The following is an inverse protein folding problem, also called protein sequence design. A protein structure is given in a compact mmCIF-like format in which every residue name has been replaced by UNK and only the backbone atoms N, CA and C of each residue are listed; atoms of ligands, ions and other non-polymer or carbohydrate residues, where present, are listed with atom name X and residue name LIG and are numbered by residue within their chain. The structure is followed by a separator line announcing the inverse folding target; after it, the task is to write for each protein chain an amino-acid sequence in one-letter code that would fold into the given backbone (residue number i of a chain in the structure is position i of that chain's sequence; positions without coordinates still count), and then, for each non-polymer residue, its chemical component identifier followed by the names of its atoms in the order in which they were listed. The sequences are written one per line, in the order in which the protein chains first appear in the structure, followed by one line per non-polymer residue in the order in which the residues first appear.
data_IF_648384841071
#
_entry.id   IF_648384841071
#
_cell.length_a   1.000
_cell.length_b   1.000
_cell.length_c   1.000
_cell.angle_alpha   90.00
_cell.angle_beta   90.00
_cell.angle_gamma   90.00
#
_symmetry.space_group_name_H-M   'P 1'
#
loop_
_entity.id
_entity.type
_entity.pdbx_description
1 polymer ?
#
# COMPACT_ATOMS: atom_id res chain seq x y z
N UNK A 1 20.38 -85.29 27.30
CA UNK A 1 19.74 -84.34 26.10
C UNK A 1 18.43 -83.55 26.49
N UNK A 2 17.87 -83.14 27.61
CA UNK A 2 16.82 -82.19 27.80
C UNK A 2 16.78 -81.18 28.29
N UNK A 3 17.75 -80.76 28.45
CA UNK A 3 18.33 -79.32 28.94
C UNK A 3 18.54 -78.31 27.82
N UNK A 4 18.69 -78.85 26.90
CA UNK A 4 19.59 -78.04 25.72
C UNK A 4 18.44 -77.64 24.52
N UNK A 5 17.34 -78.53 24.54
CA UNK A 5 15.90 -78.73 24.22
C UNK A 5 15.15 -77.38 24.39
N UNK A 6 14.84 -77.37 25.95
CA UNK A 6 14.25 -76.48 26.69
C UNK A 6 14.56 -74.54 26.27
N UNK A 7 16.10 -74.94 26.55
CA UNK A 7 16.59 -73.58 26.36
C UNK A 7 16.42 -73.02 24.46
N UNK A 8 16.66 -73.58 23.91
CA UNK A 8 16.34 -73.27 21.98
C UNK A 8 14.60 -72.94 21.93
N UNK A 9 14.33 -73.56 22.53
CA UNK A 9 12.49 -73.22 22.83
C UNK A 9 12.24 -71.73 23.40
N UNK A 10 12.68 -71.73 24.83
CA UNK A 10 12.27 -70.19 25.33
C UNK A 10 13.07 -69.08 24.24
N UNK A 11 14.56 -69.85 23.65
CA UNK A 11 15.15 -68.27 22.82
C UNK A 11 14.11 -68.14 21.44
N UNK A 12 13.46 -69.10 20.94
CA UNK A 12 12.62 -68.98 19.77
C UNK A 12 11.35 -68.11 20.23
N UNK A 13 10.94 -68.36 21.47
CA UNK A 13 9.61 -67.66 21.85
C UNK A 13 10.09 -66.24 22.33
N UNK A 14 11.06 -65.84 23.23
CA UNK A 14 11.76 -64.41 23.48
C UNK A 14 11.30 -63.94 22.01
N UNK A 15 12.87 -64.50 21.25
CA UNK A 15 12.41 -63.34 19.88
C UNK A 15 11.28 -63.46 19.24
N UNK A 16 10.56 -64.06 18.87
CA UNK A 16 8.70 -64.07 18.26
C UNK A 16 8.11 -63.45 19.23
N UNK A 17 8.28 -62.96 20.39
CA UNK A 17 7.60 -61.90 21.57
C UNK A 17 8.51 -60.63 20.94
N UNK A 18 9.73 -60.85 20.63
CA UNK A 18 10.44 -59.23 20.32
C UNK A 18 10.06 -58.68 18.85
N UNK A 19 10.01 -59.66 18.07
CA UNK A 19 9.17 -59.38 16.73
C UNK A 19 7.80 -58.74 17.03
N UNK A 20 7.25 -59.44 17.37
CA UNK A 20 5.81 -59.05 17.82
C UNK A 20 5.22 -57.73 18.49
N UNK A 21 6.60 -57.27 19.69
CA UNK A 21 6.95 -56.22 19.92
C UNK A 21 7.16 -55.28 19.01
N UNK A 22 8.12 -55.32 18.27
CA UNK A 22 8.70 -54.03 17.51
C UNK A 22 7.60 -54.43 16.18
N UNK A 23 6.79 -55.51 15.30
CA UNK A 23 5.93 -54.66 14.31
C UNK A 23 4.51 -54.24 15.20
N UNK A 24 4.17 -54.14 16.51
CA UNK A 24 3.29 -53.41 16.96
C UNK A 24 3.99 -51.63 17.29
N UNK A 25 4.98 -51.81 17.55
CA UNK A 25 5.71 -50.34 17.48
C UNK A 25 5.92 -49.70 16.31
N UNK A 26 6.20 -50.32 15.14
CA UNK A 26 6.20 -50.21 13.55
C UNK A 26 4.79 -49.38 13.28
N UNK A 27 3.67 -50.27 13.83
CA UNK A 27 2.09 -50.38 13.67
C UNK A 27 1.81 -49.18 14.12
N UNK A 28 2.02 -48.84 15.82
CA UNK A 28 1.89 -47.39 15.83
C UNK A 28 2.20 -46.28 15.52
N UNK A 29 3.58 -46.61 15.01
CA UNK A 29 4.64 -45.47 14.67
C UNK A 29 3.57 -45.23 12.96
N UNK A 30 3.29 -46.25 12.65
CA UNK A 30 2.73 -45.16 11.06
C UNK A 30 1.22 -45.42 11.52
N UNK A 31 0.76 -45.38 12.97
CA UNK A 31 -0.82 -44.73 12.65
C UNK A 31 -0.67 -43.27 13.58
N UNK A 32 0.34 -43.33 14.23
CA UNK A 32 0.56 -41.55 14.58
C UNK A 32 1.56 -40.99 13.28
N UNK A 33 1.95 -41.40 12.19
CA UNK A 33 2.46 -40.62 10.97
C UNK A 33 1.49 -40.76 9.96
N UNK A 34 -0.09 -41.38 9.87
CA UNK A 34 -0.88 -41.32 9.29
C UNK A 34 -1.74 -40.59 9.77
N UNK A 35 -2.15 -40.00 11.35
CA UNK A 35 -2.90 -39.22 11.95
C UNK A 35 -1.97 -38.13 12.22
N UNK A 36 -0.74 -37.72 12.22
CA UNK A 36 -0.44 -36.46 11.90
C UNK A 36 0.10 -36.39 9.86
N UNK A 37 -0.37 -37.24 9.49
CA UNK A 37 -0.39 -36.46 8.33
C UNK A 37 -2.02 -35.85 7.76
N UNK A 38 -3.42 -36.25 9.15
CA UNK A 38 -4.88 -35.99 8.53
C UNK A 38 -4.65 -34.68 9.58
N UNK A 39 -4.14 -33.86 10.45
CA UNK A 39 -4.34 -33.35 10.97
C UNK A 39 -4.43 -31.80 10.51
N UNK A 40 -3.51 -31.94 9.25
CA UNK A 40 -3.29 -30.60 7.99
C UNK A 40 -4.15 -30.50 7.05
N UNK A 41 -5.27 -30.75 6.50
CA UNK A 41 -6.30 -29.91 6.23
C UNK A 41 -6.55 -29.24 7.06
N UNK A 42 -5.69 -28.15 6.36
CA UNK A 42 -6.28 -26.45 6.56
C UNK A 42 -8.02 -26.94 6.67
N UNK A 43 -8.72 -26.47 7.34
CA UNK A 43 -10.10 -26.08 7.48
C UNK A 43 -9.96 -24.93 7.56
N UNK A 44 -10.10 -24.60 5.89
CA UNK A 44 -10.21 -23.07 5.72
C UNK A 44 -11.45 -23.09 6.14
N UNK A 45 -11.46 -22.45 7.51
CA UNK A 45 -12.69 -21.69 7.52
C UNK A 45 -12.94 -21.09 7.21
N UNK A 46 -14.42 -21.02 6.15
CA UNK A 46 -15.12 -19.81 4.99
C UNK A 46 -15.36 -18.77 6.10
N UNK A 47 -14.77 -17.93 6.65
CA UNK A 47 -15.03 -16.99 7.49
C UNK A 47 -16.23 -16.15 6.52
N UNK A 48 -17.51 -16.41 7.06
CA UNK A 48 -18.88 -15.65 6.30
C UNK A 48 -18.63 -14.35 6.29
N UNK A 49 -18.17 -13.90 4.70
CA UNK A 49 -18.51 -12.49 4.25
C UNK A 49 -19.20 -11.71 5.46
N UNK A 50 -18.59 -10.70 5.69
CA UNK A 50 -19.52 -10.08 7.01
C UNK A 50 -20.59 -9.12 6.01
N UNK A 51 -20.89 -9.07 6.55
CA UNK A 51 -22.98 -8.08 6.31
C UNK A 51 -22.46 -6.92 5.41
N UNK A 52 -21.75 -6.01 6.31
CA UNK A 52 -20.87 -4.83 5.78
C UNK A 52 -19.34 -4.13 6.64
N UNK A 53 -18.28 -3.90 5.88
CA UNK A 53 -17.41 -3.52 6.36
C UNK A 53 -17.51 -2.21 6.79
N UNK A 54 -18.83 -1.45 7.22
CA UNK A 54 -18.90 -0.50 7.86
C UNK A 54 -18.56 -0.27 9.56
N UNK A 55 -17.67 0.09 9.79
CA UNK A 55 -17.66 0.17 11.14
C UNK A 55 -18.18 1.60 11.88
N UNK A 56 -18.10 2.36 11.28
CA UNK A 56 -18.38 3.96 11.67
C UNK A 56 -18.92 4.65 10.96
N UNK A 57 -19.77 5.68 11.02
CA UNK A 57 -20.31 6.79 10.11
C UNK A 57 -19.82 7.99 11.77
N UNK A 58 -19.56 9.15 10.80
CA UNK A 58 -19.36 10.56 11.79
C UNK A 58 -19.85 11.67 11.11
N UNK A 59 -19.75 12.74 11.41
CA UNK A 59 -19.79 14.14 10.32
C UNK A 59 -18.52 15.28 10.70
N UNK A 60 -18.07 15.70 9.82
CA UNK A 60 -17.18 16.81 10.61
C UNK A 60 -17.95 18.26 11.32
N UNK A 61 -18.07 19.40 11.89
CA UNK A 61 -18.37 20.99 12.21
C UNK A 61 -19.34 20.82 10.43
N UNK A 62 -18.59 21.23 9.68
CA UNK A 62 -19.36 21.73 8.59
C UNK A 62 -20.44 21.13 7.95
N UNK A 63 -20.59 19.77 8.20
CA UNK A 63 -22.13 19.24 7.98
C UNK A 63 -23.05 19.16 9.24
N UNK A 64 -23.72 20.11 8.78
CA UNK A 64 -24.96 21.04 9.53
C UNK A 64 -26.63 20.30 9.54
N UNK A 65 -26.66 19.24 8.52
CA UNK A 65 -27.80 18.35 8.03
C UNK A 65 -27.98 17.48 8.92
N UNK A 66 -29.14 16.62 9.26
CA UNK A 66 -28.57 15.29 9.44
C UNK A 66 -29.09 14.70 8.64
N UNK A 67 -28.37 13.20 8.42
CA UNK A 67 -27.95 12.58 7.17
C UNK A 67 -28.69 11.44 6.77
N UNK A 68 -29.29 11.84 5.57
CA UNK A 68 -30.62 11.48 5.01
C UNK A 68 -30.04 10.08 4.81
N UNK A 69 -31.07 9.23 4.72
CA UNK A 69 -30.70 7.90 5.28
C UNK A 69 -30.74 7.15 4.05
N UNK A 70 -31.39 7.40 2.53
CA UNK A 70 -31.09 7.09 1.17
C UNK A 70 -30.10 7.43 0.84
N UNK A 71 -29.53 8.42 0.78
CA UNK A 71 -28.18 8.82 0.82
C UNK A 71 -27.30 8.29 1.43
N UNK A 72 -27.37 8.02 2.57
CA UNK A 72 -26.84 7.15 3.51
C UNK A 72 -26.36 5.78 2.88
N UNK A 73 -27.27 4.66 2.62
CA UNK A 73 -27.47 3.94 2.24
C UNK A 73 -26.72 3.26 0.79
N UNK A 74 -26.61 4.95 -0.26
CA UNK A 74 -26.32 4.54 -1.03
C UNK A 74 -24.93 4.60 -1.50
N UNK A 75 -24.62 5.58 -0.43
CA UNK A 75 -22.66 5.16 -0.16
C UNK A 75 -22.41 4.14 0.91
N UNK A 76 -23.22 3.75 1.28
CA UNK A 76 -22.85 2.78 2.32
C UNK A 76 -22.69 0.90 1.21
N UNK A 77 -23.78 1.42 0.42
CA UNK A 77 -23.61 -0.02 -0.37
C UNK A 77 -22.71 0.34 -1.79
N UNK A 78 -21.83 1.00 -1.97
CA UNK A 78 -21.41 1.56 -2.65
C UNK A 78 -20.16 0.85 -2.72
N UNK A 79 -19.65 1.16 -0.71
CA UNK A 79 -18.31 1.22 -0.25
C UNK A 79 -18.07 -0.04 0.05
N UNK A 80 -19.30 -0.66 0.33
CA UNK A 80 -19.25 -2.21 0.58
C UNK A 80 -18.87 -3.27 -0.56
N UNK A 81 -19.34 -2.84 -1.60
CA UNK A 81 -19.02 -3.84 -2.61
C UNK A 81 -18.16 -3.55 -3.19
N UNK A 82 -17.14 -2.10 -2.63
CA UNK A 82 -15.49 -2.03 -3.09
C UNK A 82 -14.91 -2.35 -2.19
N UNK A 83 -15.10 -2.55 -0.96
CA UNK A 83 -14.27 -3.37 0.47
C UNK A 83 -14.57 -4.66 -0.34
N UNK A 84 -15.64 -5.34 -0.30
CA UNK A 84 -16.00 -6.72 -0.63
C UNK A 84 -14.72 -7.19 -2.23
N UNK A 85 -14.76 -6.43 -3.25
CA UNK A 85 -13.90 -6.44 -4.07
C UNK A 85 -12.68 -6.39 -3.84
N UNK A 86 -12.15 -5.57 -2.87
CA UNK A 86 -10.40 -5.47 -2.52
C UNK A 86 -10.17 -6.58 -1.68
N UNK A 87 -10.86 -7.20 -0.78
CA UNK A 87 -10.88 -7.50 -0.18
C UNK A 87 -10.77 -9.63 -0.39
N UNK A 88 -12.10 -9.54 -1.29
CA UNK A 88 -11.77 -10.67 -1.87
C UNK A 88 -10.95 -10.77 -3.13
N UNK A 89 -10.51 -10.08 -3.85
CA UNK A 89 -9.52 -9.78 -5.18
C UNK A 89 -11.00 -10.28 -6.08
N UNK A 90 -11.95 -10.08 -6.03
CA UNK A 90 -13.50 -10.79 -6.98
C UNK A 90 -13.71 -8.99 -7.20
N UNK A 91 -13.65 -8.67 -8.63
CA UNK A 91 -14.66 -7.80 -9.11
C UNK A 91 -15.69 -8.18 -8.81
N UNK A 92 -16.95 -6.78 -8.35
CA UNK A 92 -18.05 -6.76 -8.09
C UNK A 92 -18.39 -5.79 -9.34
N UNK A 93 -19.57 -5.87 -9.90
CA UNK A 93 -20.45 -5.26 -10.86
C UNK A 93 -21.31 -4.04 -9.79
N UNK A 94 -20.43 -3.06 -10.05
CA UNK A 94 -21.34 -1.34 -9.86
C UNK A 94 -21.85 -1.29 -10.40
N UNK A 95 -21.81 -1.29 -11.74
CA UNK A 95 -22.47 -0.47 -12.59
C UNK A 95 -23.59 0.05 -12.41
N UNK A 96 -24.65 -1.33 -11.41
CA UNK A 96 -25.98 -0.45 -11.70
C UNK A 96 -26.08 0.35 -10.27
N UNK A 97 -24.94 0.56 -9.67
CA UNK A 97 -25.03 1.70 -8.37
C UNK A 97 -25.26 3.12 -9.38
N UNK A 98 -25.24 3.38 -10.43
CA UNK A 98 -24.85 4.57 -11.61
C UNK A 98 -25.72 4.89 -12.21
N UNK A 99 -26.07 6.04 -12.75
CA UNK A 99 -27.57 6.59 -13.28
C UNK A 99 -27.44 5.85 -14.58
N UNK A 100 -28.50 5.52 -15.21
CA UNK A 100 -28.50 4.75 -16.71
C UNK A 100 -27.58 5.44 -17.67
N UNK A 101 -27.77 6.79 -17.74
CA UNK A 101 -27.19 8.13 -18.38
C UNK A 101 -25.75 8.31 -18.01
N UNK A 102 -25.12 7.82 -17.03
CA UNK A 102 -23.86 7.94 -16.59
C UNK A 102 -23.15 6.57 -16.22
N UNK A 103 -23.07 6.10 -17.67
CA UNK A 103 -22.50 4.59 -18.34
C UNK A 103 -21.00 4.84 -18.13
N UNK A 104 -20.54 6.36 -18.81
CA UNK A 104 -18.84 6.43 -18.57
C UNK A 104 -18.60 6.61 -17.27
N UNK A 105 -18.93 6.93 -16.29
CA UNK A 105 -18.55 6.89 -14.90
C UNK A 105 -17.79 5.98 -14.16
N UNK A 106 -19.25 5.01 -14.63
CA UNK A 106 -19.61 3.72 -14.16
C UNK A 106 -18.74 2.89 -14.69
N UNK A 107 -18.03 2.75 -15.88
CA UNK A 107 -17.01 2.28 -16.63
C UNK A 107 -15.37 2.77 -15.92
N UNK A 108 -15.45 4.00 -15.44
CA UNK A 108 -14.10 4.53 -15.19
C UNK A 108 -14.17 4.18 -13.79
N UNK A 109 -15.45 4.02 -13.01
CA UNK A 109 -15.22 3.24 -11.53
C UNK A 109 -14.63 2.32 -11.67
N UNK A 110 -15.53 0.97 -12.14
CA UNK A 110 -15.42 -0.39 -12.37
C UNK A 110 -13.86 -0.22 -13.35
N UNK A 111 -13.49 -0.21 -14.14
CA UNK A 111 -12.02 0.22 -14.66
C UNK A 111 -10.92 0.45 -13.63
N UNK A 112 -11.07 1.48 -12.86
CA UNK A 112 -10.05 1.53 -12.39
C UNK A 112 -9.91 0.70 -10.79
N UNK A 113 -11.66 0.00 -10.52
CA UNK A 113 -10.96 -1.12 -9.61
C UNK A 113 -10.85 -2.31 -9.90
N UNK A 114 -11.01 -3.08 -10.98
CA UNK A 114 -10.18 -3.37 -11.80
C UNK A 114 -8.89 -3.52 -12.09
N UNK A 115 -8.11 -2.72 -12.51
CA UNK A 115 -6.64 -1.91 -12.33
C UNK A 115 -6.57 -2.60 -10.99
N UNK A 116 -6.46 -2.05 -9.73
CA UNK A 116 -6.90 -2.17 -8.23
C UNK A 116 -6.37 -4.14 -8.21
N UNK A 117 -7.60 -4.62 -8.52
CA UNK A 117 -7.61 -6.08 -8.50
C UNK A 117 -6.39 -6.69 -8.96
N UNK A 118 -6.35 -6.54 -10.30
CA UNK A 118 -5.61 -7.41 -11.07
C UNK A 118 -4.19 -6.86 -10.84
N UNK A 119 -3.62 -5.95 -10.25
CA UNK A 119 -2.49 -5.62 -9.78
C UNK A 119 -1.74 -6.27 -8.64
N UNK A 120 -2.76 -6.64 -7.74
CA UNK A 120 -2.76 -7.24 -6.64
C UNK A 120 -2.58 -8.59 -6.61
N UNK A 121 -3.10 -9.26 -7.70
CA UNK A 121 -3.39 -10.78 -7.82
C UNK A 121 -1.65 -10.87 -8.66
N UNK A 122 -1.47 -9.90 -9.32
CA UNK A 122 0.28 -10.28 -10.13
C UNK A 122 1.37 -10.32 -8.78
N UNK A 123 0.95 -9.05 -7.79
CA UNK A 123 2.08 -9.11 -6.62
C UNK A 123 2.73 -10.53 -6.34
N UNK A 124 3.85 -10.78 -5.36
CA UNK A 124 4.66 -11.56 -4.94
C UNK A 124 3.64 -12.07 -3.78
N UNK A 125 3.35 -11.24 -2.83
CA UNK A 125 2.79 -11.65 -2.11
C UNK A 125 1.40 -11.46 -1.88
N UNK A 126 0.78 -12.39 -1.06
CA UNK A 126 -0.60 -12.93 -1.01
C UNK A 126 -1.45 -11.38 -0.60
N UNK A 127 -2.07 -10.70 -1.45
CA UNK A 127 -2.55 -9.54 -1.01
C UNK A 127 -4.25 -9.62 -0.50
N UNK A 128 -4.34 -10.85 -0.60
CA UNK A 128 -5.74 -10.84 0.32
C UNK A 128 -5.99 -10.35 1.64
N UNK A 129 -7.24 -9.85 1.97
CA UNK A 129 -7.04 -9.13 2.96
C UNK A 129 -8.13 -9.69 4.25
N UNK A 130 -7.46 -10.36 4.84
CA UNK A 130 -8.17 -11.44 5.96
C UNK A 130 -8.97 -10.61 6.86
N UNK A 131 -9.45 -9.11 7.26
CA UNK A 131 -9.98 -8.90 8.41
C UNK A 131 -9.41 -6.59 7.03
N UNK A 132 -10.81 -6.25 6.96
CA UNK A 132 -10.92 -5.19 6.54
C UNK A 132 -12.18 -4.40 7.48
N UNK A 133 -12.16 -3.06 7.29
CA UNK A 133 -13.51 -1.80 7.89
C UNK A 133 -13.08 -0.99 7.51
N UNK A 134 -13.96 0.19 7.67
CA UNK A 134 -14.17 1.46 6.82
C UNK A 134 -14.77 2.83 7.64
N UNK A 135 -14.78 3.97 8.05
CA UNK A 135 -15.33 4.84 8.67
C UNK A 135 -15.59 5.53 7.31
N UNK A 136 -17.06 6.33 7.23
CA UNK A 136 -17.44 7.18 6.20
C UNK A 136 -17.48 8.52 7.43
N UNK A 137 -17.04 9.71 7.10
CA UNK A 137 -17.00 11.02 7.72
C UNK A 137 -17.37 11.67 6.65
N UNK A 138 -19.57 12.36 7.15
CA UNK A 138 -19.63 13.13 6.03
C UNK A 138 -18.91 14.78 6.07
N UNK A 139 -18.94 15.14 5.48
CA UNK A 139 -18.26 16.62 5.52
C UNK A 139 -19.21 17.98 5.17
N UNK A 140 -19.50 17.32 3.55
CA UNK A 140 -19.90 19.11 3.05
C UNK A 140 -21.74 18.00 2.23
N UNK A 141 -22.45 18.83 2.01
CA UNK A 141 -23.62 18.14 1.25
C UNK A 141 -24.16 19.65 0.65
N UNK A 142 -24.74 19.50 -0.58
CA UNK A 142 -25.04 20.43 -1.36
C UNK A 142 -26.30 19.72 -2.46
N UNK A 143 -27.91 20.60 -1.70
CA UNK A 143 -28.21 19.99 -2.93
C UNK A 143 -28.69 21.09 -4.16
N UNK A 144 -29.18 20.75 -5.43
CA UNK A 144 -29.39 21.59 -6.68
C UNK A 144 -30.36 20.54 -7.23
N UNK A 145 -31.21 21.32 -7.54
CA UNK A 145 -32.15 20.61 -8.66
C UNK A 145 -33.16 19.02 -8.00
N UNK A 146 -32.29 18.28 -9.17
CA UNK A 146 -32.78 16.84 -8.72
C UNK A 146 -31.28 15.69 -8.48
N UNK A 147 -30.37 16.73 -8.02
CA UNK A 147 -28.82 16.56 -7.72
C UNK A 147 -28.96 16.72 -6.17
N UNK A 148 -27.79 15.91 -5.51
CA UNK A 148 -27.21 15.61 -4.55
C UNK A 148 -25.38 15.57 -4.28
N UNK A 149 -25.00 16.75 -3.88
CA UNK A 149 -23.74 16.44 -3.89
C UNK A 149 -22.99 16.33 -2.64
N UNK A 150 -22.37 14.92 -2.24
CA UNK A 150 -21.95 14.71 -1.14
C UNK A 150 -20.65 14.45 -0.93
N UNK A 151 -19.83 15.63 -0.06
CA UNK A 151 -18.62 14.96 -0.03
C UNK A 151 -17.91 14.19 1.73
N UNK A 152 -17.80 13.09 1.60
CA UNK A 152 -17.04 12.08 2.65
C UNK A 152 -15.57 12.35 2.39
N UNK A 153 -15.33 11.80 3.76
CA UNK A 153 -13.71 11.53 4.16
C UNK A 153 -14.23 9.81 4.15
N UNK A 154 -13.38 9.06 4.00
CA UNK A 154 -13.02 7.69 3.88
C UNK A 154 -11.60 7.22 4.73
N UNK A 155 -11.77 6.77 6.00
CA UNK A 155 -10.67 6.02 6.64
C UNK A 155 -10.80 4.21 6.68
N UNK A 156 -9.95 3.59 6.28
CA UNK A 156 -9.63 2.20 5.59
C UNK A 156 -8.54 1.97 6.74
N UNK A 157 -9.14 0.40 7.28
CA UNK A 157 -8.19 -0.72 8.20
C UNK A 157 -8.49 -1.79 7.55
N UNK A 158 -7.12 -2.27 7.24
CA UNK A 158 -6.66 -3.49 6.71
C UNK A 158 -5.74 -4.52 7.32
N UNK A 159 -6.01 -5.98 7.49
CA UNK A 159 -4.84 -6.66 7.48
C UNK A 159 -5.01 -7.61 6.38
N UNK A 160 -3.63 -7.16 5.43
CA UNK A 160 -3.14 -8.32 4.52
C UNK A 160 -2.57 -9.68 4.98
N UNK A 161 -3.42 -10.60 4.64
CA UNK A 161 -2.70 -11.97 4.92
C UNK A 161 -0.84 -12.16 4.96
N UNK A 162 -0.34 -11.86 4.56
CA UNK A 162 0.81 -11.95 4.53
C UNK A 162 1.68 -11.06 5.43
N UNK A 163 0.99 -10.13 5.91
CA UNK A 163 1.21 -9.27 7.37
C UNK A 163 0.54 -8.89 8.47
N UNK A 164 -0.22 -9.92 8.32
CA UNK A 164 -1.37 -10.19 9.70
C UNK A 164 -1.24 -9.03 10.61
N UNK A 165 -0.56 -9.01 11.32
CA UNK A 165 -0.19 -8.81 12.76
C UNK A 165 0.20 -7.61 12.82
N UNK A 166 0.34 -6.57 11.27
CA UNK A 166 0.12 -5.12 11.43
C UNK A 166 -0.85 -4.33 10.49
N UNK A 167 -1.57 -3.74 11.63
CA UNK A 167 -2.88 -2.78 10.48
C UNK A 167 -2.27 -1.72 9.58
N UNK A 168 -2.60 -1.91 8.54
CA UNK A 168 -2.46 -0.83 7.18
C UNK A 168 -3.47 0.41 7.34
N UNK A 169 -3.46 1.40 7.63
CA UNK A 169 -4.28 2.40 7.52
C UNK A 169 -4.19 3.56 6.65
N UNK A 170 -5.11 3.43 5.91
CA UNK A 170 -5.51 4.62 4.89
C UNK A 170 -6.53 5.92 5.54
N UNK A 171 -6.12 6.89 5.49
CA UNK A 171 -7.12 8.02 5.88
C UNK A 171 -7.48 9.40 4.94
N UNK A 172 -8.82 9.80 5.64
CA UNK A 172 -9.02 11.00 4.59
C UNK A 172 -9.14 11.12 3.75
N UNK A 173 -9.41 9.86 3.10
CA UNK A 173 -9.32 9.55 1.29
C UNK A 173 -10.75 10.78 1.19
N UNK A 174 -10.59 11.54 0.20
CA UNK A 174 -11.99 12.56 0.28
C UNK A 174 -12.60 11.57 -1.30
N UNK A 175 -13.84 11.32 -1.29
CA UNK A 175 -14.95 11.15 -1.83
C UNK A 175 -15.81 12.54 -2.27
N UNK A 176 -16.09 12.81 -3.76
CA UNK A 176 -17.44 12.80 -3.90
C UNK A 176 -17.89 12.45 -4.95
N UNK A 177 -19.33 12.40 -4.24
CA UNK A 177 -20.51 11.55 -4.72
C UNK A 177 -21.77 12.82 -5.10
N UNK A 178 -21.70 12.73 -6.31
CA UNK A 178 -23.31 13.57 -7.12
C UNK A 178 -24.09 12.54 -7.16
N UNK A 179 -25.21 12.50 -6.26
CA UNK A 179 -26.16 11.29 -6.47
C UNK A 179 -27.89 12.29 -7.30
N UNK A 180 -28.63 11.13 -8.20
CA UNK A 180 -29.48 11.70 -8.38
C UNK A 180 -30.69 11.07 -7.82
N UNK A 181 -31.69 11.40 -7.69
CA UNK A 181 -33.14 10.24 -7.20
C UNK A 181 -33.63 9.85 -8.35
N UNK A 182 -33.86 8.39 -8.50
CA UNK A 182 -34.14 8.05 -9.30
C UNK A 182 -35.74 6.93 -9.03
N UNK A 183 -36.46 6.51 -9.05
CA UNK A 183 -37.97 6.12 -8.50
C UNK A 183 -37.69 5.35 -6.98
N UNK A 184 -37.58 6.96 -6.48
CA UNK A 184 -37.73 6.98 -4.61
C UNK A 184 -36.23 6.58 -4.56
N UNK A 185 -34.95 6.20 -5.08
CA UNK A 185 -34.00 5.72 -4.50
C UNK A 185 -32.56 6.64 -5.12
N UNK A 186 -31.69 7.26 -4.44
CA UNK A 186 -30.32 7.82 -5.05
C UNK A 186 -29.58 6.31 -5.74
N UNK A 187 -28.61 6.98 -7.10
CA UNK A 187 -27.77 6.61 -7.68
C UNK A 187 -26.92 7.89 -8.03
N UNK A 188 -25.66 6.83 -8.12
CA UNK A 188 -24.72 7.95 -8.60
C UNK A 188 -24.51 8.28 -9.74
N UNK A 189 -24.38 9.60 -10.12
CA UNK A 189 -24.35 10.79 -11.61
C UNK A 189 -23.05 10.39 -11.81
N UNK A 190 -22.15 10.70 -10.71
CA UNK A 190 -20.97 10.87 -11.03
C UNK A 190 -19.86 10.76 -9.61
N UNK A 191 -18.62 10.12 -9.47
CA UNK A 191 -17.62 10.22 -8.06
C UNK A 191 -16.55 10.68 -8.45
N UNK A 192 -16.26 11.46 -8.21
CA UNK A 192 -14.63 11.30 -7.39
C UNK A 192 -13.70 10.70 -6.35
N UNK A 193 -13.20 10.06 -6.49
CA UNK A 193 -12.54 9.47 -5.39
C UNK A 193 -10.88 9.92 -5.56
N UNK A 194 -10.31 10.08 -3.96
CA UNK A 194 -8.74 10.78 -4.52
C UNK A 194 -7.92 9.06 -3.63
N UNK A 195 -8.12 8.54 -5.10
CA UNK A 195 -6.85 7.15 -4.50
C UNK A 195 -6.11 7.53 -5.97
N UNK A 196 -5.32 6.56 -6.07
CA UNK A 196 -3.95 6.26 -7.09
C UNK A 196 -4.73 6.01 -8.21
N UNK A 197 -5.01 4.38 -7.80
CA UNK A 197 -5.80 3.68 -9.23
C UNK A 197 -7.00 4.42 -9.70
N UNK A 198 -7.25 4.93 -8.73
CA UNK A 198 -8.56 6.06 -9.28
C UNK A 198 -8.69 7.04 -10.38
N UNK A 199 -7.23 7.89 -10.30
CA UNK A 199 -6.66 9.25 -10.20
C UNK A 199 -5.81 8.71 -11.34
N UNK A 200 -5.02 7.73 -11.70
CA UNK A 200 -4.87 7.22 -12.79
C UNK A 200 -5.66 7.16 -14.04
N UNK A 201 -6.56 6.60 -14.03
CA UNK A 201 -7.32 6.63 -14.74
C UNK A 201 -8.18 8.05 -15.48
N UNK A 202 -8.76 8.31 -14.11
CA UNK A 202 -9.33 10.27 -14.68
C UNK A 202 -8.41 11.20 -15.66
N UNK A 203 -7.03 10.91 -14.81
CA UNK A 203 -6.02 11.88 -15.33
C UNK A 203 -5.87 11.58 -17.02
N UNK A 204 -5.93 10.79 -17.31
CA UNK A 204 -5.59 10.04 -18.82
C UNK A 204 -6.99 9.87 -19.72
N UNK A 205 -8.00 8.96 -19.52
CA UNK A 205 -9.27 9.33 -19.91
C UNK A 205 -10.06 10.46 -20.02
N UNK A 206 -10.51 10.92 -21.10
CA UNK A 206 -11.32 12.16 -21.73
C UNK A 206 -12.37 11.27 -21.80
N UNK A 207 -13.61 12.08 -21.18
CA UNK A 207 -14.98 11.83 -21.26
C UNK A 207 -15.45 12.96 -22.51
N UNK A 208 -17.03 12.04 -22.99
CA UNK A 208 -17.84 12.51 -23.72
C UNK A 208 -17.69 11.76 -24.81
N UNK A 209 -17.63 10.45 -24.33
CA UNK A 209 -17.66 8.99 -26.24
C UNK A 209 -19.26 8.76 -25.64
N UNK A 210 -19.35 7.87 -27.00
CA UNK A 210 -20.39 6.84 -26.96
C UNK A 210 -19.36 5.59 -26.07
N UNK A 211 -20.84 5.20 -25.46
CA UNK A 211 -20.87 3.56 -25.03
C UNK A 211 -19.95 2.93 -24.76
N UNK A 212 -20.08 2.33 -26.36
CA UNK A 212 -19.12 1.32 -26.81
C UNK A 212 -17.89 1.60 -27.20
N UNK A 213 -17.20 3.01 -27.52
CA UNK A 213 -16.00 3.75 -27.58
C UNK A 213 -15.27 3.79 -26.07
N UNK A 214 -16.44 4.16 -25.35
CA UNK A 214 -15.74 4.85 -23.74
C UNK A 214 -15.45 3.36 -23.24
N UNK A 215 -16.26 2.08 -23.49
CA UNK A 215 -15.79 0.74 -22.75
C UNK A 215 -14.60 0.33 -23.52
N UNK A 216 -14.47 0.23 -24.75
CA UNK A 216 -13.07 0.23 -25.57
C UNK A 216 -11.73 0.40 -25.16
N UNK A 217 -12.17 1.79 -24.70
CA UNK A 217 -10.94 2.77 -24.73
C UNK A 217 -10.23 2.60 -22.79
N UNK A 218 -11.06 2.30 -21.93
CA UNK A 218 -10.83 2.13 -20.55
C UNK A 218 -10.48 0.31 -20.49
N UNK A 219 -11.00 -0.58 -21.37
CA UNK A 219 -10.54 -1.96 -21.23
C UNK A 219 -8.62 -1.91 -21.56
N UNK A 220 -8.70 -1.02 -22.88
CA UNK A 220 -7.09 -0.86 -22.95
C UNK A 220 -6.70 -0.17 -22.23
N UNK A 221 -6.82 0.55 -21.67
CA UNK A 221 -5.87 1.68 -20.63
C UNK A 221 -5.93 0.20 -19.51
N UNK A 222 -6.36 0.02 -19.04
CA UNK A 222 -6.29 -1.39 -17.91
C UNK A 222 -5.47 -1.82 -18.33
N UNK A 223 -5.55 -3.00 -19.84
CA UNK A 223 -4.65 -3.78 -20.29
C UNK A 223 -3.11 -3.25 -20.50
N UNK A 224 -3.14 -1.75 -20.84
CA UNK A 224 -1.80 -1.15 -20.96
C UNK A 224 -1.16 -1.10 -19.42
N UNK A 225 -1.96 -0.12 -18.54
CA UNK A 225 -1.35 -0.79 -17.05
C UNK A 225 -1.14 -1.99 -16.39
N UNK A 226 -1.80 -3.19 -16.70
CA UNK A 226 -1.21 -4.29 -16.04
C UNK A 226 -0.39 -4.97 -17.09
N UNK A 227 -0.27 -4.85 -17.78
CA UNK A 227 1.62 -4.62 -18.76
C UNK A 227 2.49 -4.26 -17.79
N UNK A 228 2.39 -3.28 -18.14
CA UNK A 228 3.67 -2.38 -16.95
C UNK A 228 3.61 -2.86 -15.47
N UNK A 229 2.18 -3.42 -14.99
CA UNK A 229 2.70 -3.89 -13.66
C UNK A 229 3.59 -5.38 -13.37
N UNK A 230 3.14 -5.95 -14.23
CA UNK A 230 3.82 -7.58 -15.08
C UNK A 230 5.05 -7.75 -15.03
N UNK A 231 5.52 -6.25 -15.51
CA UNK A 231 7.12 -5.91 -15.73
C UNK A 231 7.65 -5.70 -14.59
N UNK A 232 7.01 -4.63 -13.48
CA UNK A 232 7.92 -3.89 -12.30
C UNK A 232 7.39 -5.37 -11.11
N UNK A 233 6.80 -6.20 -11.38
CA UNK A 233 6.68 -7.45 -10.39
C UNK A 233 7.79 -8.04 -10.65
N UNK A 234 7.97 -8.62 -11.65
CA UNK A 234 9.14 -8.82 -12.38
C UNK A 234 10.37 -8.64 -12.59
N UNK A 235 10.68 -7.35 -12.28
CA UNK A 235 11.85 -6.50 -11.70
C UNK A 235 12.08 -6.78 -10.42
N UNK A 236 11.06 -6.87 -9.25
CA UNK A 236 11.27 -6.76 -8.42
C UNK A 236 11.36 -8.23 -7.68
N UNK A 237 10.85 -8.90 -8.38
CA UNK A 237 11.59 -10.70 -7.86
C UNK A 237 13.28 -11.33 -8.52
N UNK A 238 13.63 -10.30 -9.43
CA UNK A 238 15.11 -9.97 -10.00
C UNK A 238 15.79 -9.25 -8.67
N UNK A 239 15.55 -8.26 -8.18
CA UNK A 239 15.86 -7.20 -6.93
C UNK A 239 15.82 -8.65 -5.73
N UNK A 240 15.34 -9.12 -5.70
CA UNK A 240 15.08 -9.94 -4.08
C UNK A 240 15.81 -10.89 -4.55
N UNK A 241 15.98 -11.66 -5.69
CA UNK A 241 17.35 -12.53 -6.19
C UNK A 241 18.68 -12.10 -6.25
N UNK A 242 19.02 -10.66 -6.47
CA UNK A 242 19.92 -10.11 -6.18
C UNK A 242 20.59 -9.95 -4.75
N UNK A 243 19.66 -9.26 -4.00
CA UNK A 243 19.83 -9.05 -2.58
C UNK A 243 19.91 -10.38 -2.12
N UNK A 244 19.24 -11.31 -2.08
CA UNK A 244 19.77 -12.63 -1.20
C UNK A 244 20.77 -13.64 -2.09
N UNK A 245 21.78 -13.08 -3.27
CA UNK A 245 22.86 -13.76 -3.28
C UNK A 245 23.72 -12.94 -3.02
N UNK A 246 23.80 -11.67 -2.62
CA UNK A 246 24.65 -10.51 -2.15
C UNK A 246 25.18 -10.07 -3.30
N UNK A 247 24.85 -9.63 -4.14
CA UNK A 247 25.02 -9.25 -5.44
C UNK A 247 25.06 -7.89 -5.33
N UNK A 248 24.55 -7.29 -4.91
CA UNK A 248 24.48 -5.75 -4.85
C UNK A 248 25.12 -5.08 -3.79
N UNK A 249 26.17 -4.11 -3.65
CA UNK A 249 26.83 -3.29 -2.72
C UNK A 249 26.45 -2.05 -2.54
N UNK A 250 26.22 -1.42 -1.04
CA UNK A 250 26.53 0.03 -0.92
C UNK A 250 27.95 0.31 -1.01
N UNK A 251 28.54 0.95 -1.28
CA UNK A 251 29.99 1.58 -0.69
C UNK A 251 30.00 2.78 -0.22
N UNK A 252 29.03 3.66 -0.75
CA UNK A 252 29.23 5.29 -0.69
C UNK A 252 29.77 5.34 1.11
N UNK A 253 30.53 6.14 1.44
CA UNK A 253 30.78 6.39 2.93
C UNK A 253 30.18 8.02 2.67
N UNK A 254 29.96 8.41 3.99
CA UNK A 254 30.00 9.51 4.42
C UNK A 254 30.41 10.62 5.86
N UNK A 255 30.73 11.37 5.94
CA UNK A 255 31.26 12.37 7.10
C UNK A 255 30.56 11.73 8.09
N UNK A 256 28.93 12.04 8.44
CA UNK A 256 28.23 12.05 9.57
C UNK A 256 26.91 11.02 8.73
N UNK A 257 26.76 10.45 9.77
CA UNK A 257 25.87 8.92 9.43
C UNK A 257 24.30 9.71 9.81
N UNK A 258 23.36 9.35 8.87
CA UNK A 258 22.11 9.57 9.49
C UNK A 258 21.30 8.79 10.69
N UNK A 259 20.51 9.71 11.44
CA UNK A 259 20.04 9.52 12.47
C UNK A 259 18.60 8.76 12.02
N UNK A 260 18.23 7.67 11.90
CA UNK A 260 17.49 6.59 11.53
C UNK A 260 16.08 6.75 12.81
N UNK A 261 16.65 6.57 14.08
CA UNK A 261 15.63 6.40 14.94
C UNK A 261 15.04 7.65 15.13
N UNK A 262 15.57 9.22 14.89
CA UNK A 262 14.86 10.48 14.52
C UNK A 262 14.15 10.23 13.89
N UNK A 263 14.50 10.13 12.06
CA UNK A 263 13.86 9.87 11.10
C UNK A 263 12.51 8.75 11.35
N UNK A 264 12.53 7.65 12.04
CA UNK A 264 11.63 6.79 11.96
C UNK A 264 10.77 7.53 13.10
N UNK A 265 10.95 8.10 14.19
CA UNK A 265 10.21 8.47 15.00
C UNK A 265 9.17 10.08 14.41
N UNK A 266 9.93 10.18 13.74
CA UNK A 266 8.98 11.57 13.21
C UNK A 266 8.12 11.17 12.17
N UNK A 267 8.46 10.19 11.58
CA UNK A 267 7.50 9.94 9.82
C UNK A 267 6.31 9.26 10.92
N UNK A 268 6.42 8.30 11.77
CA UNK A 268 5.67 7.74 12.39
C UNK A 268 4.73 9.13 13.41
N UNK A 269 5.00 10.09 13.81
CA UNK A 269 4.39 10.80 14.97
C UNK A 269 3.60 11.78 13.73
N UNK A 270 4.08 11.93 12.47
CA UNK A 270 3.43 13.09 11.78
C UNK A 270 2.80 12.44 10.07
N UNK A 271 2.47 11.18 10.18
CA UNK A 271 1.75 10.47 9.21
C UNK A 271 0.57 11.15 9.25
N UNK A 272 -0.78 11.11 9.92
CA UNK A 272 -1.67 11.02 9.97
C UNK A 272 -1.72 12.66 10.16
N UNK A 273 -0.95 13.50 10.79
CA UNK A 273 -0.86 14.71 11.07
C UNK A 273 0.05 15.98 10.82
N UNK A 274 0.01 17.18 10.48
CA UNK A 274 0.60 18.57 10.05
C UNK A 274 1.84 18.83 11.00
N UNK A 275 2.71 18.87 11.01
CA UNK A 275 3.30 19.91 11.77
C UNK A 275 3.48 21.30 11.60
N UNK A 276 2.96 22.04 12.18
CA UNK A 276 3.00 23.56 12.05
C UNK A 276 3.97 24.42 11.94
N UNK A 277 5.80 23.84 11.74
CA UNK A 277 6.71 24.33 11.69
C UNK A 277 6.87 24.74 10.25
N UNK A 278 6.37 23.25 9.38
CA UNK A 278 5.84 23.27 8.53
C UNK A 278 4.69 23.66 7.37
N UNK A 279 4.62 24.31 6.46
CA UNK A 279 3.75 24.30 5.76
C UNK A 279 3.06 23.00 5.58
N UNK A 280 1.91 23.14 4.81
CA UNK A 280 0.99 22.21 4.47
C UNK A 280 0.48 22.55 2.98
N UNK A 281 1.25 21.51 2.22
CA UNK A 281 0.95 21.69 0.49
C UNK A 281 0.11 20.69 -0.12
N UNK A 282 -0.73 20.15 0.70
CA UNK A 282 -1.89 19.23 0.22
C UNK A 282 -2.58 19.71 -0.87
N UNK A 283 -3.02 20.99 -1.08
CA UNK A 283 -4.01 21.82 -2.20
C UNK A 283 -3.02 22.53 -3.17
N UNK A 284 -1.52 21.91 -2.86
CA UNK A 284 -0.74 23.03 -4.19
C UNK A 284 -0.05 21.68 -4.87
N UNK A 285 -0.70 20.31 -5.19
CA UNK A 285 -0.39 18.91 -5.40
C UNK A 285 0.62 18.43 -4.90
N UNK A 286 0.35 18.21 -3.90
CA UNK A 286 0.33 17.23 -2.74
C UNK A 286 1.59 17.47 -1.56
N UNK A 287 1.71 17.14 -0.53
CA UNK A 287 2.52 16.65 0.78
C UNK A 287 4.03 15.77 0.67
N UNK A 288 3.51 15.02 0.15
CA UNK A 288 4.20 13.81 -0.10
C UNK A 288 5.84 14.36 0.44
N UNK A 289 6.72 14.67 -0.75
CA UNK A 289 7.90 14.80 -0.82
C UNK A 289 8.18 16.23 0.53
N UNK A 290 7.44 17.31 0.74
CA UNK A 290 7.20 18.07 1.71
C UNK A 290 7.92 17.24 3.06
N UNK A 291 7.09 16.29 3.39
CA UNK A 291 6.88 15.32 4.42
C UNK A 291 7.97 14.60 4.63
N UNK A 292 8.67 13.91 3.12
CA UNK A 292 9.44 12.99 3.28
C UNK A 292 11.06 13.91 3.55
N UNK A 293 11.26 15.27 3.11
CA UNK A 293 12.24 16.13 3.02
C UNK A 293 11.70 16.33 5.24
N UNK A 294 10.87 16.47 5.64
CA UNK A 294 11.43 16.88 6.97
C UNK A 294 11.36 15.63 7.94
N UNK A 295 11.53 13.98 7.15
CA UNK A 295 12.01 12.87 7.79
C UNK A 295 13.34 13.53 7.78
N UNK A 296 14.41 13.46 6.17
CA UNK A 296 15.33 13.40 6.15
C UNK A 296 16.00 14.45 7.00
N UNK A 297 15.07 15.97 7.44
CA UNK A 297 16.14 16.73 8.18
C UNK A 297 15.62 16.19 9.52
N UNK A 298 15.12 15.72 9.81
CA UNK A 298 14.74 15.62 11.71
C UNK A 298 16.01 14.41 11.98
N UNK A 299 15.94 13.89 10.80
CA UNK A 299 17.55 12.23 10.79
C UNK A 299 18.97 13.24 10.89
N UNK A 300 18.95 14.21 10.92
CA UNK A 300 20.09 14.89 11.12
C UNK A 300 20.75 15.34 10.15
N UNK A 301 20.31 15.34 8.85
CA UNK A 301 20.54 16.15 7.37
C UNK A 301 20.37 17.86 7.35
N UNK A 302 21.26 18.29 7.10
CA UNK A 302 21.53 19.54 7.17
C UNK A 302 20.42 19.92 5.67
N UNK A 303 20.12 21.31 5.88
CA UNK A 303 19.96 22.26 4.77
C UNK A 303 20.92 22.45 3.97
N UNK A 304 20.61 22.36 2.84
CA UNK A 304 22.27 22.46 1.79
C UNK A 304 21.95 24.02 0.73
N UNK A 305 22.76 24.96 0.84
CA UNK A 305 23.04 26.12 0.09
C UNK A 305 24.27 26.34 0.06
N UNK A 306 24.98 25.20 -0.62
CA UNK A 306 26.60 25.55 -0.37
C UNK A 306 26.23 24.85 -1.92
N UNK A 307 25.83 24.09 -2.60
CA UNK A 307 26.37 23.22 -4.27
C UNK A 307 25.49 23.94 -4.81
N UNK A 308 25.67 23.27 -6.26
CA UNK A 308 24.86 23.78 -7.69
C UNK A 308 23.38 23.61 -7.64
N UNK A 309 22.72 22.25 -6.39
CA UNK A 309 21.95 22.04 -6.08
C UNK A 309 21.28 22.70 -4.57
N UNK A 310 20.18 22.94 -4.26
CA UNK A 310 20.15 23.42 -2.84
C UNK A 310 19.02 22.45 -2.75
N UNK A 311 19.23 22.09 -1.14
CA UNK A 311 17.85 21.48 -0.68
C UNK A 311 17.22 22.43 0.53
N UNK A 312 16.50 22.68 0.76
CA UNK A 312 15.96 24.19 1.66
C UNK A 312 14.72 24.28 2.09
N UNK A 313 14.42 24.70 3.46
CA UNK A 313 13.25 25.56 3.42
C UNK A 313 13.29 26.58 4.33
N UNK A 314 12.97 27.61 4.63
CA UNK A 314 13.21 28.76 5.03
C UNK A 314 11.88 29.78 4.95
N UNK A 315 10.59 29.38 4.26
CA UNK A 315 9.47 29.86 3.61
C UNK A 315 8.79 28.94 2.88
N UNK A 316 7.15 29.93 2.36
CA UNK A 316 6.30 28.83 1.63
C UNK A 316 6.97 29.00 -0.13
N UNK A 317 7.49 30.33 -0.64
CA UNK A 317 7.62 31.02 -1.70
C UNK A 317 8.89 29.86 -1.87
N UNK A 318 8.78 29.54 -3.78
CA UNK A 318 9.61 29.02 -4.48
C UNK A 318 11.05 30.16 -4.03
N UNK A 319 12.15 29.45 -4.05
CA UNK A 319 13.34 30.53 -4.20
C UNK A 319 14.47 29.16 -4.49
N UNK A 320 14.85 29.92 -5.56
CA UNK A 320 16.56 28.87 -5.88
C UNK A 320 17.32 29.15 -5.73
N UNK A 321 17.87 30.47 -4.48
CA UNK A 321 18.84 31.30 -4.19
C UNK A 321 19.30 30.67 -3.22
N UNK A 322 20.88 30.77 -2.99
CA UNK A 322 21.64 30.09 -1.58
C UNK A 322 21.20 31.03 -0.33
N UNK A 323 20.35 31.90 -0.33
CA UNK A 323 19.89 32.80 0.66
C UNK A 323 18.82 31.67 1.56
N UNK A 324 18.42 32.16 2.64
CA UNK A 324 18.00 31.75 4.26
C UNK A 324 16.66 32.04 3.86
N UNK A 325 15.92 32.56 2.58
CA UNK A 325 14.66 32.34 2.62
C UNK A 325 13.69 31.43 1.26
N UNK A 326 12.84 31.40 1.64
CA UNK A 326 11.40 30.58 0.63
C UNK A 326 12.04 29.23 1.11
N UNK A 327 12.01 28.65 -0.05
CA UNK A 327 12.27 26.61 -0.09
C UNK A 327 13.01 26.36 -1.49
N UNK A 328 13.51 25.56 -1.59
CA UNK A 328 14.12 25.07 -2.82
C UNK A 328 12.63 24.31 -3.51
N UNK A 329 12.66 24.12 -5.07
CA UNK A 329 11.92 22.95 -5.62
C UNK A 329 12.48 21.38 -4.79
N UNK A 330 13.32 21.14 -5.07
CA UNK A 330 13.94 19.89 -4.69
C UNK A 330 13.21 19.94 -3.01
N UNK A 331 12.75 20.28 -2.40
CA UNK A 331 12.25 20.13 -0.86
C UNK A 331 11.00 19.83 -0.82
N UNK A 332 10.40 20.36 -1.80
CA UNK A 332 8.67 19.45 -2.09
C UNK A 332 8.38 18.91 -3.14
N UNK A 333 8.94 18.88 -3.90
CA UNK A 333 8.83 18.19 -5.51
C UNK A 333 9.81 16.71 -5.62
N UNK A 334 9.01 15.97 -6.02
CA UNK A 334 9.30 14.47 -6.32
C UNK A 334 10.65 14.40 -6.73
N UNK A 335 10.35 14.92 -8.25
CA UNK A 335 11.87 14.55 -9.03
C UNK A 335 12.49 15.58 -8.71
N UNK A 336 12.63 16.71 -8.40
CA UNK A 336 13.47 18.09 -7.78
C UNK A 336 14.20 17.03 -6.32
N UNK A 337 13.57 16.15 -5.73
CA UNK A 337 14.63 15.87 -4.43
C UNK A 337 15.42 14.60 -5.17
N UNK A 338 14.72 13.66 -5.84
CA UNK A 338 15.40 12.90 -6.60
C UNK A 338 16.58 13.52 -7.79
N UNK A 339 16.90 14.31 -8.40
CA UNK A 339 17.89 14.70 -9.08
C UNK A 339 18.65 15.40 -8.24
N UNK A 340 18.49 16.41 -6.64
CA UNK A 340 19.46 16.89 -5.55
C UNK A 340 19.59 15.36 -5.26
N UNK A 341 19.43 14.56 -4.79
CA UNK A 341 19.79 13.25 -3.89
C UNK A 341 21.09 12.18 -4.89
N UNK A 342 20.54 13.03 -6.59
CA UNK A 342 21.66 11.67 -7.27
C UNK A 342 22.64 12.57 -7.40
N UNK A 343 22.31 14.10 -7.73
CA UNK A 343 23.41 14.99 -7.84
C UNK A 343 24.64 15.46 -7.15
N UNK A 344 24.18 15.54 -5.47
CA UNK A 344 24.91 16.00 -4.35
C UNK A 344 26.02 15.25 -4.25
N UNK A 345 27.47 15.42 -4.02
CA UNK A 345 28.36 15.33 -3.86
C UNK A 345 29.77 15.80 -2.88
N UNK A 346 28.89 16.56 -2.33
CA UNK A 346 29.44 17.85 -1.68
C UNK A 346 28.94 18.22 -0.11
N UNK A 347 28.55 19.23 0.24
CA UNK A 347 27.85 19.61 1.74
C UNK A 347 26.47 19.27 1.38
N UNK A 348 26.02 18.62 2.74
CA UNK A 348 24.23 17.77 2.57
C UNK A 348 24.13 16.94 2.08
N UNK A 349 23.04 16.18 1.79
CA UNK A 349 22.42 15.14 1.99
C UNK A 349 23.51 14.22 1.18
N UNK A 350 23.82 13.05 1.83
CA UNK A 350 24.77 12.00 1.49
C UNK A 350 24.07 10.65 1.10
N UNK A 351 23.70 9.91 -0.07
CA UNK A 351 22.98 9.16 -0.08
C UNK A 351 23.27 8.26 -1.09
N UNK A 352 22.85 6.81 -2.17
CA UNK A 352 22.65 6.82 -3.22
C UNK A 352 21.08 6.64 -3.64
N UNK A 353 20.94 6.65 -4.91
CA UNK A 353 19.74 6.33 -5.64
C UNK A 353 19.52 5.33 -6.44
N UNK A 354 18.18 4.67 -6.72
CA UNK A 354 18.22 3.58 -7.90
C UNK A 354 18.95 2.18 -7.35
N UNK A 355 18.69 2.22 -5.93
CA UNK A 355 19.46 1.12 -4.87
C UNK A 355 18.52 -0.08 -4.73
N UNK A 356 18.78 -1.05 -5.59
CA UNK A 356 18.02 -2.63 -5.08
C UNK A 356 16.98 -2.19 -3.59
N UNK A 357 15.46 -2.17 -3.74
CA UNK A 357 14.76 -1.89 -2.64
C UNK A 357 15.29 -2.83 -1.53
N UNK A 358 15.40 -3.94 -1.43
CA UNK A 358 15.30 -4.55 -0.55
C UNK A 358 17.00 -4.71 0.48
N UNK A 359 17.57 -2.99 0.45
CA UNK A 359 18.28 -2.97 1.02
C UNK A 359 17.96 -1.56 1.49
N UNK A 360 16.93 -1.24 1.11
CA UNK A 360 16.74 -0.15 2.15
C UNK A 360 16.14 -0.44 3.57
N UNK A 361 16.00 0.35 4.62
CA UNK A 361 16.33 1.17 5.68
C UNK A 361 14.74 1.97 6.27
N UNK A 362 14.33 1.91 7.44
CA UNK A 362 13.85 2.91 7.68
C UNK A 362 14.34 4.07 7.85
N UNK A 363 13.39 5.36 7.92
CA UNK A 363 13.63 6.56 7.04
C UNK A 363 14.60 7.20 5.86
N UNK A 364 14.42 5.70 4.77
CA UNK A 364 14.92 5.78 3.51
C UNK A 364 13.74 6.25 3.16
N UNK A 365 14.19 6.75 1.75
CA UNK A 365 12.54 7.33 0.73
C UNK A 365 12.66 6.58 -0.59
N UNK A 366 10.73 6.11 -0.47
CA UNK A 366 10.74 5.63 -1.67
C UNK A 366 9.94 6.62 -3.02
N UNK A 367 9.83 6.37 -3.96
CA UNK A 367 9.52 7.08 -5.10
C UNK A 367 8.43 6.53 -6.05
N UNK A 368 7.27 6.91 -6.30
CA UNK A 368 6.67 5.55 -7.11
C UNK A 368 6.02 6.69 -8.05
N UNK A 369 5.36 5.60 -9.34
CA UNK A 369 4.65 6.64 -10.44
C UNK A 369 4.35 5.73 -11.61
N UNK A 370 3.89 6.20 -12.83
CA UNK A 370 3.54 5.01 -14.00
C UNK A 370 4.18 5.91 -15.02
N UNK A 371 4.69 5.42 -16.05
CA UNK A 371 5.12 6.04 -17.50
C UNK A 371 6.61 6.78 -17.92
N UNK A 372 7.36 5.89 -16.13
CA UNK A 372 8.61 6.67 -15.84
C UNK A 372 8.43 8.22 -15.61
N UNK A 373 7.31 8.24 -14.87
CA UNK A 373 6.64 9.75 -14.41
C UNK A 373 6.42 9.51 -12.77
N UNK A 374 7.86 9.37 -11.72
CA UNK A 374 7.40 9.61 -10.54
C UNK A 374 6.51 10.37 -9.71
N UNK A 375 4.89 10.67 -9.24
CA UNK A 375 4.73 11.68 -9.14
C UNK A 375 4.28 11.50 -7.39
N UNK A 376 5.10 10.58 -6.68
CA UNK A 376 4.32 10.43 -4.86
C UNK A 376 5.84 9.83 -4.47
N UNK A 377 5.70 10.29 -3.37
CA UNK A 377 6.48 9.78 -2.41
C UNK A 377 6.30 9.45 -1.39
N UNK A 378 7.23 8.16 -0.64
CA UNK A 378 6.74 7.56 0.59
C UNK A 378 8.06 7.25 1.04
N UNK A 379 8.10 7.04 2.91
CA UNK A 379 9.11 7.04 3.80
C UNK A 379 8.74 5.93 4.01
N UNK A 380 10.00 4.79 3.71
CA UNK A 380 10.38 3.38 4.32
C UNK A 380 10.33 3.81 5.50
N UNK A 381 9.30 2.75 6.73
CA UNK A 381 9.40 2.73 8.05
C UNK A 381 10.14 1.33 8.37
N UNK A 382 9.97 0.15 7.61
CA UNK A 382 10.81 -0.94 8.17
C UNK A 382 10.99 -2.01 7.23
N UNK A 383 10.97 -3.03 6.98
CA UNK A 383 11.19 -4.72 6.15
C UNK A 383 9.99 -5.30 6.61
N UNK A 384 8.61 -5.76 5.99
CA UNK A 384 7.90 -7.17 5.96
C UNK A 384 8.74 -8.25 5.94
N UNK A 385 8.72 -9.45 6.89
CA UNK A 385 9.31 -10.51 6.95
C UNK A 385 8.60 -11.92 6.98
N UNK A 386 8.62 -12.93 6.16
CA UNK A 386 7.71 -13.81 6.65
C UNK A 386 8.61 -14.49 7.85
N UNK A 387 8.17 -15.83 8.16
CA UNK A 387 8.18 -17.02 9.32
C UNK A 387 9.30 -17.25 9.53
N UNK A 388 10.31 -17.02 8.09
CA UNK A 388 11.56 -17.46 8.18
C UNK A 388 13.01 -16.18 8.31
N UNK A 389 11.98 -15.02 8.82
CA UNK A 389 12.71 -13.85 8.85
C UNK A 389 13.32 -13.70 7.26
N UNK A 390 12.89 -13.79 6.33
CA UNK A 390 13.17 -13.03 5.12
C UNK A 390 12.31 -11.84 4.68
N UNK A 391 12.71 -11.14 4.23
CA UNK A 391 12.35 -10.17 3.59
C UNK A 391 11.06 -10.22 2.24
N UNK A 392 9.96 -9.97 2.47
CA UNK A 392 9.09 -9.95 1.69
C UNK A 392 8.59 -9.17 0.90
N UNK A 393 9.01 -7.69 1.88
CA UNK A 393 8.34 -6.41 1.09
C UNK A 393 8.63 -5.02 2.07
N UNK A 394 8.40 -3.80 1.70
CA UNK A 394 8.88 -2.97 2.28
C UNK A 394 7.48 -2.17 3.40
N UNK A 395 7.35 -1.84 4.22
CA UNK A 395 7.08 -1.01 4.80
C UNK A 395 6.68 0.34 5.05
N UNK A 396 5.64 1.33 4.38
CA UNK A 396 5.71 2.41 4.55
C UNK A 396 4.89 3.47 4.98
N UNK A 397 4.85 4.85 5.44
CA UNK A 397 4.30 5.64 5.61
C UNK A 397 3.81 6.87 4.61
N UNK A 398 2.66 7.64 4.31
CA UNK A 398 3.19 8.56 3.28
C UNK A 398 2.09 9.99 3.92
N UNK A 399 2.72 11.05 3.21
CA UNK A 399 1.49 12.59 3.92
C UNK A 399 0.83 13.19 2.87
N UNK A 400 0.31 12.32 2.01
CA UNK A 400 -0.46 12.80 1.25
C UNK A 400 -1.41 11.56 0.35
N UNK A 401 -2.47 11.12 0.37
CA UNK A 401 -2.60 10.22 0.96
C UNK A 401 -2.22 9.22 2.05
N UNK A 402 -2.55 9.77 3.34
CA UNK A 402 -2.14 9.60 4.51
C UNK A 402 -2.14 8.11 4.78
N UNK A 403 -1.22 7.44 4.34
CA UNK A 403 -0.82 6.18 4.73
C UNK A 403 -0.05 5.77 6.17
N UNK A 404 -0.43 4.52 6.71
CA UNK A 404 0.17 4.41 8.06
C UNK A 404 0.12 2.61 7.77
N UNK A 405 1.69 2.27 7.95
CA UNK A 405 2.33 0.92 8.04
C UNK A 405 1.30 -0.02 6.47
N UNK A 406 1.52 0.53 5.55
CA UNK A 406 1.41 0.17 4.22
C UNK A 406 2.01 -0.59 3.45
N UNK A 407 1.96 -1.29 3.00
CA UNK A 407 3.12 -2.63 2.32
C UNK A 407 3.11 -1.58 0.76
N UNK A 408 4.54 -1.59 0.62
CA UNK A 408 4.69 -0.92 -1.19
C UNK A 408 4.02 -1.45 -1.69
N UNK A 409 4.37 -2.86 -2.15
CA UNK A 409 3.76 -4.18 -2.95
C UNK A 409 2.04 -3.55 -3.01
N UNK A 410 1.52 -2.55 -2.00
CA UNK A 410 0.16 -2.18 -1.81
C UNK A 410 -0.33 -1.44 -3.22
N UNK A 411 1.07 -0.59 -3.48
CA UNK A 411 0.64 0.61 -4.53
C UNK A 411 0.44 -0.25 -6.09
N UNK A 412 -0.73 0.94 -6.34
CA UNK A 412 -0.84 0.07 -7.69
C UNK A 412 0.26 1.00 -9.47
N UNK A 413 0.89 1.64 -8.42
CA UNK A 413 1.91 2.27 -9.48
C UNK A 413 2.84 1.37 -9.98
N UNK A 414 3.23 0.97 -11.23
CA UNK A 414 4.21 -0.04 -11.59
C UNK A 414 5.81 0.57 -11.65
N UNK A 415 6.04 1.91 -11.42
CA UNK A 415 7.78 2.04 -11.48
C UNK A 415 7.82 2.36 -9.83
N UNK A 416 8.58 2.21 -9.09
CA UNK A 416 9.21 1.90 -7.86
C UNK A 416 11.07 2.43 -8.16
N UNK A 417 11.64 3.61 -7.15
CA UNK A 417 13.07 3.46 -7.00
C UNK A 417 12.89 3.55 -5.36
N UNK A 418 14.19 3.82 -4.91
CA UNK A 418 14.63 3.87 -3.67
C UNK A 418 15.65 5.07 -3.99
N UNK A 419 15.96 5.87 -2.75
CA UNK A 419 16.51 6.57 -2.66
C UNK A 419 17.28 6.62 -1.09
N UNK A 420 18.22 5.81 -1.14
CA UNK A 420 18.53 5.23 0.38
C UNK A 420 19.49 6.31 1.42
N UNK A 421 19.06 7.16 1.88
CA UNK A 421 19.53 8.39 2.96
C UNK A 421 21.28 7.68 3.72
N UNK A 422 22.25 7.81 3.27
CA UNK A 422 23.48 7.03 4.30
C UNK A 422 23.76 8.44 5.25
N UNK A 423 23.59 9.26 4.83
CA UNK A 423 24.23 10.36 6.36
C UNK A 423 24.07 12.00 5.64
N UNK A 424 25.27 12.95 6.08
CA UNK A 424 25.33 13.82 5.01
C UNK A 424 26.92 14.35 5.13
N UNK A 425 27.71 14.97 4.33
CA UNK A 425 28.97 15.35 4.27
C UNK A 425 29.27 16.96 4.42
N UNK A 426 30.31 17.24 5.10
CA UNK A 426 30.47 18.28 5.14
C UNK A 426 31.19 19.23 4.33
N UNK A 427 31.54 19.20 3.41
CA UNK A 427 32.24 19.66 2.35
C UNK A 427 31.68 18.76 0.92
#
# INVERSE_FOLDING_TARGET
MNKRRKKKKRYKIKNILMLVIIIFLIVKLFNVLINSGKDNKDEIVKKSEPKTYLNKINKTDNYNEDIDKDIQNTIVKYMDSYFKSITTLKEVDMTNLFCDDSYEEAYINQTAISLLINSRKLERNKMTIGNAKYDIIFDDINKKNDTVTVNVLENDYFYFDFMKDIESKVYEVENTFVLKKTNNTYKIKSLRKVQDFYVMITNEYKTGKSDKVAKKELDKMKEDYISDFKDEVSDFKTYLSRYENKKDTITKTCDYKYDRTKALNYAKKYVTSRNSKWSNFSEYGGNCQNFASQVVYNGGVPMDLQGDAIWKYYGNDLDETKSKNGRSASWTGVRFFYDYAKANKGYGLCSEVDINPFYAEAGDIGQVGYNNNYRHTVVIIGNIKDNNGKITDLLINSNSLNLENYPLSGYVYPNKRIIKILGWNKD
#
